data_IF_272865290613
#
_entry.id   IF_272865290613
#
_cell.length_a   1.000
_cell.length_b   1.000
_cell.length_c   1.000
_cell.angle_alpha   90.00
_cell.angle_beta   90.00
_cell.angle_gamma   90.00
#
_symmetry.space_group_name_H-M   'P 1'
#
loop_
_entity.id
_entity.type
_entity.pdbx_description
1 polymer ?
#
# COMPACT_ATOMS: atom_id res chain seq x y z
N UNK A 1 -6.49 -23.77 8.50
CA UNK A 1 -6.91 -22.25 8.41
C UNK A 1 -6.64 -21.56 7.15
N UNK A 2 -7.42 -20.62 6.55
CA UNK A 2 -6.89 -20.26 5.90
C UNK A 2 -5.94 -18.88 6.19
N UNK A 3 -5.07 -18.53 5.79
CA UNK A 3 -3.72 -17.45 6.47
C UNK A 3 -4.41 -16.07 5.45
N UNK A 4 -4.74 -14.89 6.35
CA UNK A 4 -4.59 -13.82 5.73
C UNK A 4 -2.98 -12.63 5.38
N UNK A 5 -2.50 -12.26 4.43
CA UNK A 5 -1.13 -11.65 4.44
C UNK A 5 -1.66 -10.01 3.70
N UNK A 6 -1.11 -9.86 4.63
CA UNK A 6 -1.18 -7.96 3.76
C UNK A 6 0.06 -7.60 3.27
N UNK A 7 -0.21 -6.74 2.21
CA UNK A 7 1.25 -6.43 1.32
C UNK A 7 1.33 -5.06 1.22
N UNK A 8 2.83 -4.38 1.21
CA UNK A 8 2.62 -2.96 1.24
C UNK A 8 2.91 -2.45 -0.31
N UNK A 9 3.35 -1.44 0.02
CA UNK A 9 3.44 -0.41 -1.25
C UNK A 9 4.11 -1.82 -2.19
N UNK A 10 3.94 -1.19 -3.92
CA UNK A 10 4.52 -1.60 -4.84
C UNK A 10 5.67 -0.78 -5.95
N UNK A 11 4.42 0.04 -5.85
CA UNK A 11 5.39 1.07 -7.23
C UNK A 11 5.75 0.65 -8.60
N UNK A 12 5.32 -0.19 -9.11
CA UNK A 12 5.73 -0.73 -10.34
C UNK A 12 6.70 -1.77 -10.38
N UNK A 13 7.07 -2.24 -8.99
CA UNK A 13 8.17 -3.45 -8.56
C UNK A 13 7.67 -4.80 -8.89
N UNK A 14 7.36 -5.20 -9.94
CA UNK A 14 6.71 -6.46 -10.29
C UNK A 14 7.41 -7.76 -10.33
N UNK A 15 8.56 -7.87 -10.30
CA UNK A 15 10.03 -8.74 -9.84
C UNK A 15 9.87 -8.84 -8.50
N UNK A 16 9.73 -8.05 -7.39
CA UNK A 16 9.71 -7.73 -6.43
C UNK A 16 7.85 -8.65 -5.46
N UNK A 17 7.39 -7.84 -6.04
CA UNK A 17 5.94 -8.38 -5.96
C UNK A 17 5.72 -10.38 -6.22
N UNK A 18 6.16 -10.28 -7.18
CA UNK A 18 6.33 -11.99 -7.65
C UNK A 18 7.52 -12.75 -6.68
N UNK A 19 8.53 -12.38 -6.36
CA UNK A 19 9.48 -12.44 -5.78
C UNK A 19 9.16 -13.00 -4.21
N UNK A 20 8.17 -11.94 -3.83
CA UNK A 20 7.83 -11.58 -2.28
C UNK A 20 6.97 -12.83 -2.41
N UNK A 21 6.05 -12.98 -2.70
CA UNK A 21 4.62 -13.50 -2.84
C UNK A 21 5.26 -15.18 -3.12
N UNK A 22 6.21 -15.95 -3.84
CA UNK A 22 7.23 -16.65 -3.82
C UNK A 22 7.90 -16.91 -2.62
N UNK A 23 8.41 -16.00 -1.85
CA UNK A 23 9.08 -16.33 -0.10
C UNK A 23 8.57 -16.45 0.45
N UNK A 24 7.11 -15.98 0.60
CA UNK A 24 5.76 -16.15 1.59
C UNK A 24 5.18 -17.55 1.31
N UNK A 25 5.31 -18.17 -0.01
CA UNK A 25 4.92 -19.13 -0.06
C UNK A 25 3.08 -19.32 -0.47
N UNK A 26 3.09 -17.72 -0.83
CA UNK A 26 1.32 -17.81 -0.91
C UNK A 26 0.87 -18.77 -2.07
N UNK A 27 -0.43 -19.11 -1.36
CA UNK A 27 -1.35 -19.79 -2.08
C UNK A 27 -2.88 -19.30 -2.34
N UNK A 28 -3.55 -20.40 -3.47
CA UNK A 28 -4.96 -20.00 -3.40
C UNK A 28 -5.92 -20.36 -2.16
N UNK A 29 -5.31 -20.53 -1.21
CA UNK A 29 -6.24 -20.79 0.31
C UNK A 29 -5.92 -19.33 0.73
N UNK A 30 -5.24 -18.47 0.64
CA UNK A 30 -4.84 -17.44 1.27
C UNK A 30 -5.49 -16.30 0.65
N UNK A 31 -6.05 -15.40 1.60
CA UNK A 31 -6.71 -14.05 1.46
C UNK A 31 -5.08 -13.37 1.26
N UNK A 32 -5.22 -11.93 0.42
CA UNK A 32 -4.48 -11.39 0.43
C UNK A 32 -5.13 -9.95 0.97
N UNK A 33 -4.14 -8.76 0.89
CA UNK A 33 -4.65 -7.44 1.43
C UNK A 33 -3.54 -6.49 0.89
N UNK A 34 -3.67 -6.01 0.09
CA UNK A 34 -3.12 -4.83 -0.53
C UNK A 34 -3.13 -3.44 -0.12
N UNK A 35 -2.20 -2.89 0.64
CA UNK A 35 -2.25 -1.55 0.96
C UNK A 35 -2.61 -0.27 0.01
N UNK A 36 -2.02 -0.54 -1.55
CA UNK A 36 -1.95 0.71 -1.88
C UNK A 36 -0.86 0.83 -2.59
N UNK A 37 -0.66 2.17 -3.76
CA UNK A 37 0.48 2.12 -4.18
C UNK A 37 1.60 1.62 -5.44
N UNK A 38 0.13 0.78 -6.20
CA UNK A 38 0.46 0.01 -6.96
C UNK A 38 1.61 0.30 -7.97
N UNK A 39 1.07 1.57 -8.54
CA UNK A 39 1.81 2.03 -9.66
C UNK A 39 2.60 3.10 -9.42
N UNK A 40 3.88 3.74 -10.27
CA UNK A 40 4.44 4.54 -10.19
C UNK A 40 6.15 4.30 -9.95
N UNK A 41 6.75 4.73 -9.96
CA UNK A 41 8.52 4.48 -9.61
C UNK A 41 9.46 3.70 -11.26
N UNK A 42 9.03 2.60 -10.64
CA UNK A 42 9.35 1.45 -11.43
C UNK A 42 8.86 1.02 -12.97
N UNK A 43 9.40 0.41 -13.97
CA UNK A 43 9.15 1.00 -15.39
C UNK A 43 7.81 -0.52 -15.56
N UNK A 44 7.59 -1.12 -14.45
CA UNK A 44 6.37 -1.97 -14.68
C UNK A 44 5.16 -1.77 -14.04
N UNK A 45 4.79 -1.07 -14.03
CA UNK A 45 3.25 -0.45 -13.64
C UNK A 45 2.26 -0.93 -13.80
N UNK A 46 2.27 -0.78 -15.14
CA UNK A 46 0.76 -1.89 -16.14
C UNK A 46 1.17 -3.06 -16.06
N UNK A 47 1.81 -3.52 -15.88
CA UNK A 47 2.23 -4.87 -15.83
C UNK A 47 2.01 -5.63 -14.42
N UNK A 48 2.16 -4.59 -13.12
CA UNK A 48 1.54 -4.73 -12.02
C UNK A 48 0.26 -5.07 -11.94
N UNK A 49 -0.31 -3.82 -12.59
CA UNK A 49 -1.83 -3.60 -12.34
C UNK A 49 -2.62 -5.16 -12.96
N UNK A 50 -2.01 -5.72 -14.26
CA UNK A 50 -2.22 -7.05 -14.95
C UNK A 50 -1.92 -7.89 -13.85
N UNK A 51 -1.17 -8.24 -12.92
CA UNK A 51 -0.80 -9.15 -12.68
C UNK A 51 -1.73 -9.55 -11.56
N UNK A 52 -2.14 -8.02 -10.73
CA UNK A 52 -3.03 -8.28 -9.47
C UNK A 52 -4.45 -8.78 -10.27
N UNK A 53 -4.76 -8.30 -11.14
CA UNK A 53 -6.12 -8.36 -12.02
C UNK A 53 -5.83 -10.10 -12.33
N UNK A 54 -5.00 -10.62 -12.57
CA UNK A 54 -4.89 -12.38 -12.85
C UNK A 54 -4.70 -13.27 -11.35
N UNK A 55 -4.33 -12.50 -11.02
CA UNK A 55 -3.95 -13.09 -9.32
C UNK A 55 -5.20 -13.09 -8.59
N UNK A 56 -6.37 -11.48 -8.75
CA UNK A 56 -7.80 -12.17 -8.27
C UNK A 56 -8.90 -12.86 -8.79
N UNK A 57 -8.37 -13.33 -10.03
CA UNK A 57 -9.30 -14.27 -10.02
C UNK A 57 -8.60 -15.58 -9.99
N UNK A 58 -7.65 -15.73 -9.40
CA UNK A 58 -7.37 -17.37 -8.46
C UNK A 58 -7.90 -17.29 -6.98
N UNK A 59 -7.64 -16.47 -6.59
CA UNK A 59 -7.62 -16.22 -4.96
C UNK A 59 -8.23 -15.32 -4.87
N UNK A 60 -8.45 -14.87 -3.54
CA UNK A 60 -9.42 -13.85 -2.56
C UNK A 60 -8.54 -12.45 -2.31
N UNK A 61 -8.15 -11.67 -2.96
CA UNK A 61 -7.55 -10.48 -2.77
C UNK A 61 -8.91 -9.45 -2.11
N UNK A 62 -8.00 -8.02 -1.28
CA UNK A 62 -9.05 -6.84 -1.40
C UNK A 62 -7.90 -5.75 -1.31
N UNK A 63 -7.76 -5.02 -2.66
CA UNK A 63 -7.16 -3.64 -2.83
C UNK A 63 -7.57 -2.27 -2.22
N UNK A 64 -6.68 -1.92 -1.49
CA UNK A 64 -6.95 -0.64 -0.80
C UNK A 64 -6.15 0.37 -1.94
N UNK A 65 -7.01 1.68 -2.32
CA UNK A 65 -6.77 2.68 -3.36
C UNK A 65 -5.31 4.38 -2.60
N UNK A 66 -4.07 3.24 -3.08
CA UNK A 66 -3.39 4.03 -2.79
C UNK A 66 -3.41 5.79 -3.23
N UNK A 67 -2.25 7.01 -2.88
CA UNK A 67 -2.43 8.34 -3.69
C UNK A 67 -2.09 8.06 -5.04
N UNK A 68 -1.14 7.08 -5.53
CA UNK A 68 -0.32 7.05 -6.99
C UNK A 68 -1.29 6.76 -7.65
N UNK A 69 -2.33 5.40 -7.24
CA UNK A 69 -3.29 4.45 -7.70
C UNK A 69 -4.39 5.48 -8.11
N UNK A 70 -4.85 6.49 -7.43
CA UNK A 70 -5.59 7.56 -8.04
C UNK A 70 -5.83 9.05 -9.35
N UNK A 71 -4.37 9.28 -8.71
CA UNK A 71 -3.81 9.68 -9.81
C UNK A 71 -3.76 8.54 -11.29
N UNK A 72 -3.09 8.03 -10.97
CA UNK A 72 -3.08 6.92 -12.61
C UNK A 72 -4.35 6.86 -13.12
N UNK A 73 -5.44 6.54 -12.23
CA UNK A 73 -7.14 6.35 -12.60
C UNK A 73 -7.61 7.41 -13.37
N UNK A 74 -7.25 8.92 -12.55
CA UNK A 74 -7.56 10.34 -13.06
C UNK A 74 -6.80 10.27 -14.47
N UNK A 75 -5.73 9.84 -15.03
CA UNK A 75 -4.94 10.12 -15.87
C UNK A 75 -5.70 9.29 -16.98
N UNK A 76 -5.97 8.17 -16.70
CA UNK A 76 -6.44 7.33 -17.69
C UNK A 76 -7.90 7.22 -17.60
N UNK A 77 -8.83 7.97 -17.34
CA UNK A 77 -9.59 8.41 -17.40
C UNK A 77 -9.54 9.76 -17.95
N UNK A 78 -9.55 10.50 -17.39
CA UNK A 78 -9.44 12.04 -17.84
C UNK A 78 -8.44 12.86 -18.60
N UNK A 79 -7.51 12.07 -18.88
CA UNK A 79 -5.81 12.60 -19.04
C UNK A 79 -5.05 13.56 -18.18
N UNK A 80 -5.97 13.81 -17.17
CA UNK A 80 -5.35 14.66 -15.86
C UNK A 80 -4.38 13.90 -15.38
N UNK A 81 -2.84 15.31 -15.65
CA UNK A 81 -1.61 15.01 -14.88
C UNK A 81 -1.08 15.78 -14.04
N UNK A 82 -1.40 15.73 -13.23
CA UNK A 82 -0.44 16.79 -12.48
C UNK A 82 0.89 16.98 -12.42
N UNK A 83 1.73 18.21 -12.11
CA UNK A 83 3.12 18.20 -12.42
C UNK A 83 3.47 17.47 -11.19
N UNK A 84 3.01 17.48 -10.13
CA UNK A 84 3.75 16.79 -8.74
C UNK A 84 3.47 15.22 -9.13
N UNK A 85 2.31 14.65 -9.87
CA UNK A 85 2.53 12.91 -9.83
C UNK A 85 3.53 12.92 -10.66
N UNK A 86 3.58 13.22 -12.08
CA UNK A 86 5.14 13.30 -13.03
C UNK A 86 5.97 13.01 -12.02
N UNK A 87 6.13 14.34 -10.98
CA UNK A 87 7.69 14.22 -10.65
C UNK A 87 7.67 13.25 -9.34
N UNK A 88 6.79 12.34 -9.29
CA UNK A 88 7.03 11.46 -8.31
C UNK A 88 6.65 10.14 -8.90
N UNK A 89 6.93 9.81 -10.13
CA UNK A 89 6.89 8.63 -10.58
C UNK A 89 6.39 8.01 -11.88
N UNK A 90 5.00 9.17 -11.74
CA UNK A 90 3.90 8.87 -12.69
C UNK A 90 4.69 8.89 -14.27
N UNK A 91 5.95 9.53 -14.92
CA UNK A 91 6.24 8.77 -16.01
C UNK A 91 6.36 7.76 -16.55
N UNK A 92 7.08 6.92 -15.52
CA UNK A 92 7.41 5.77 -15.89
C UNK A 92 5.89 4.69 -15.60
N UNK A 93 4.68 5.11 -15.26
CA UNK A 93 3.90 4.61 -15.48
C UNK A 93 3.07 5.02 -16.72
N UNK A 94 3.43 6.59 -17.13
CA UNK A 94 2.25 6.37 -18.80
C UNK A 94 3.49 5.86 -19.44
N UNK A 95 4.66 5.89 -19.16
CA UNK A 95 5.43 5.12 -20.16
C UNK A 95 5.26 3.11 -20.61
N UNK A 96 4.61 2.85 -19.18
CA UNK A 96 4.09 1.43 -19.09
C UNK A 96 2.94 1.01 -20.39
N UNK A 97 2.31 2.43 -20.21
CA UNK A 97 1.11 2.23 -21.15
C UNK A 97 1.03 2.87 -22.57
N UNK A 98 2.15 2.90 -22.79
CA UNK A 98 2.57 3.19 -24.29
C UNK A 98 1.63 2.26 -25.39
N UNK A 99 1.74 1.25 -25.62
CA UNK A 99 1.37 0.36 -26.42
C UNK A 99 -0.07 -0.39 -25.98
N UNK A 100 -1.00 -0.14 -25.06
CA UNK A 100 -2.03 -0.38 -24.50
C UNK A 100 -3.15 0.04 -25.36
N UNK A 101 -4.38 -1.26 -25.76
CA UNK A 101 -5.69 -1.04 -26.18
C UNK A 101 -6.50 -0.09 -25.38
N UNK A 102 -7.52 0.49 -25.72
CA UNK A 102 -8.37 0.99 -25.78
C UNK A 102 -9.31 0.19 -24.34
N UNK A 103 -9.63 -1.41 -25.05
CA UNK A 103 -9.60 -2.03 -24.38
C UNK A 103 -9.10 -2.61 -23.11
N UNK A 104 -8.08 -2.33 -22.92
CA UNK A 104 -6.84 -2.88 -22.07
C UNK A 104 -6.90 -1.74 -20.69
N UNK A 105 -7.01 -0.44 -21.24
CA UNK A 105 -7.33 0.30 -20.46
C UNK A 105 -8.36 0.73 -19.88
N UNK A 106 -9.42 0.41 -20.54
CA UNK A 106 -11.05 -0.02 -19.37
C UNK A 106 -10.85 -1.36 -18.85
N UNK A 107 -10.29 -2.48 -18.48
CA UNK A 107 -10.02 -3.12 -17.97
C UNK A 107 -9.46 -2.93 -16.48
N UNK A 108 -7.77 -2.04 -17.07
CA UNK A 108 -7.35 -1.61 -15.96
C UNK A 108 -8.29 -0.55 -15.03
N UNK A 109 -9.10 0.53 -16.08
CA UNK A 109 -10.31 1.47 -15.16
C UNK A 109 -10.76 0.70 -13.91
N UNK A 110 -11.55 -0.74 -14.39
CA UNK A 110 -12.71 -1.26 -14.42
C UNK A 110 -11.95 -1.69 -12.58
N UNK A 111 -10.76 -2.27 -12.84
CA UNK A 111 -9.90 -2.51 -11.58
C UNK A 111 -9.67 -1.15 -10.56
N UNK A 112 -9.44 -0.23 -10.50
CA UNK A 112 -9.54 1.01 -10.09
C UNK A 112 -10.55 1.15 -9.97
N UNK A 113 -11.80 1.63 -10.30
CA UNK A 113 -12.96 1.69 -9.77
C UNK A 113 -13.30 0.80 -8.86
N UNK A 114 -12.45 -0.35 -8.96
CA UNK A 114 -13.03 -1.55 -7.88
C UNK A 114 -12.14 -1.45 -6.16
N UNK A 115 -11.60 -1.00 -6.40
CA UNK A 115 -10.45 -0.19 -4.72
C UNK A 115 -11.13 -0.22 -3.94
N UNK A 116 -10.81 -0.18 -2.48
CA UNK A 116 -11.54 0.33 -1.44
C UNK A 116 -11.01 1.39 -0.92
N UNK A 117 -11.33 2.17 -0.15
CA UNK A 117 -10.54 3.07 0.67
C UNK A 117 -10.18 2.52 1.67
N UNK A 118 -10.63 1.91 2.40
CA UNK A 118 -10.42 1.02 3.13
C UNK A 118 -11.12 0.08 3.79
N UNK A 119 -10.33 -1.07 4.51
CA UNK A 119 -11.09 -2.09 5.34
C UNK A 119 -10.98 -2.24 6.25
N UNK A 120 -12.05 -3.01 7.02
CA UNK A 120 -12.07 -3.74 8.38
C UNK A 120 -12.42 -4.74 8.44
N UNK A 121 -11.72 -5.70 8.66
CA UNK A 121 -12.49 -7.03 8.97
C UNK A 121 -12.87 -7.53 10.61
N UNK A 122 -13.34 -9.05 10.32
CA UNK A 122 -14.39 -9.63 11.47
C UNK A 122 -13.62 -9.29 13.12
N UNK A 123 -12.19 -9.17 13.09
CA UNK A 123 -11.18 -9.01 13.98
C UNK A 123 -11.24 -7.44 14.49
N UNK A 124 -12.09 -6.72 13.57
CA UNK A 124 -11.93 -4.93 13.99
C UNK A 124 -10.25 -4.59 13.41
N UNK A 125 -9.80 -5.21 13.09
CA UNK A 125 -8.66 -4.66 12.35
C UNK A 125 -8.56 -4.04 11.17
N UNK A 126 -8.45 -2.57 10.81
CA UNK A 126 -8.57 -1.75 9.74
C UNK A 126 -7.07 -2.21 8.84
N UNK A 127 -7.56 -1.47 7.96
CA UNK A 127 -6.70 -1.72 6.49
C UNK A 127 -6.99 -0.33 5.57
N UNK A 128 -5.73 0.52 5.67
CA UNK A 128 -6.03 1.90 5.21
C UNK A 128 -4.70 2.46 4.38
N UNK A 129 -4.74 2.57 3.01
CA UNK A 129 -3.61 2.86 2.52
C UNK A 129 -2.39 4.32 3.55
N UNK A 130 -2.88 5.25 4.02
CA UNK A 130 -2.68 6.17 4.77
C UNK A 130 -2.56 6.39 6.13
N UNK A 131 -4.10 7.01 6.10
CA UNK A 131 -4.83 7.03 7.40
C UNK A 131 -6.02 7.95 7.74
N UNK A 132 -5.98 8.55 9.06
CA UNK A 132 -7.46 9.31 8.94
C UNK A 132 -6.86 9.65 10.07
N UNK A 133 -8.14 11.06 9.93
CA UNK A 133 -8.26 12.36 11.13
C UNK A 133 -9.12 12.07 12.21
N UNK A 134 -9.90 11.47 11.88
CA UNK A 134 -11.61 11.84 12.56
C UNK A 134 -11.27 10.81 13.57
N UNK A 135 -11.62 11.62 14.82
CA UNK A 135 -11.95 10.87 16.13
C UNK A 135 -12.76 9.74 16.34
N UNK A 136 -13.63 9.40 14.94
CA UNK A 136 -14.72 8.32 15.43
C UNK A 136 -14.25 7.17 14.05
N UNK A 137 -13.21 7.65 13.27
CA UNK A 137 -12.80 6.40 12.82
C UNK A 137 -12.97 6.47 11.23
N UNK A 138 -12.70 5.98 10.04
CA UNK A 138 -12.50 6.57 8.73
C UNK A 138 -13.95 6.74 7.83
N UNK A 139 -14.86 5.75 9.01
CA UNK A 139 -16.32 5.89 8.58
C UNK A 139 -17.10 7.30 8.62
N UNK A 140 -16.56 8.05 10.03
CA UNK A 140 -16.63 9.73 9.98
C UNK A 140 -15.70 10.81 9.75
N UNK A 141 -14.54 10.31 8.67
CA UNK A 141 -13.46 11.43 7.77
C UNK A 141 -14.29 11.93 7.00
N UNK A 142 -14.11 13.32 7.32
CA UNK A 142 -14.80 14.29 6.78
C UNK A 142 -13.84 14.72 5.19
N UNK A 143 -12.51 14.09 5.62
CA UNK A 143 -11.89 14.65 4.09
C UNK A 143 -11.43 12.90 3.31
N UNK A 144 -12.31 12.79 2.62
CA UNK A 144 -11.70 10.99 2.34
C UNK A 144 -10.60 11.17 1.51
N UNK A 145 -9.76 12.17 1.20
CA UNK A 145 -8.02 12.19 0.82
C UNK A 145 -7.49 11.75 1.97
N UNK A 146 -8.03 12.14 2.86
CA UNK A 146 -7.14 11.47 4.01
C UNK A 146 -6.81 9.72 4.29
N UNK A 147 -7.29 9.10 3.55
CA UNK A 147 -7.49 8.01 3.55
C UNK A 147 -6.39 7.35 2.44
N UNK A 148 -5.90 8.55 2.18
CA UNK A 148 -4.84 8.20 0.95
C UNK A 148 -3.48 8.96 1.17
N UNK A 149 -3.77 10.17 2.07
CA UNK A 149 -2.77 11.23 2.04
C UNK A 149 -2.61 11.31 3.81
N UNK A 150 -3.24 11.15 4.71
CA UNK A 150 -3.60 11.64 6.09
C UNK A 150 -1.48 10.64 6.69
N UNK A 151 -0.36 11.45 6.95
CA UNK A 151 0.58 10.85 7.55
C UNK A 151 0.70 11.20 9.37
N UNK A 152 -0.39 11.86 9.69
CA UNK A 152 -0.49 12.16 11.26
C UNK A 152 -0.98 10.65 12.12
N UNK A 153 -1.69 10.33 11.78
CA UNK A 153 -1.86 8.68 11.96
C UNK A 153 -0.56 7.79 12.35
N UNK A 154 0.78 7.87 11.57
CA UNK A 154 1.70 7.24 12.06
C UNK A 154 2.35 8.17 12.36
N UNK A 155 2.71 8.92 12.38
CA UNK A 155 3.46 10.18 13.33
C UNK A 155 2.95 9.99 14.79
N UNK A 156 1.46 9.94 14.77
CA UNK A 156 1.19 9.83 15.96
C UNK A 156 1.49 8.52 16.84
N UNK A 157 1.30 7.56 16.23
CA UNK A 157 1.74 6.17 16.83
C UNK A 157 3.50 6.03 17.29
N UNK A 158 4.24 6.70 15.93
CA UNK A 158 5.50 7.00 16.11
C UNK A 158 6.13 7.76 17.59
N UNK A 159 5.55 8.75 17.47
CA UNK A 159 5.12 9.54 18.89
C UNK A 159 4.97 9.21 19.88
N UNK A 160 4.14 8.77 20.40
CA UNK A 160 3.12 7.89 21.35
C UNK A 160 4.37 7.82 22.73
N UNK A 161 4.82 8.06 23.35
CA UNK A 161 5.45 7.54 24.92
C UNK A 161 4.60 6.44 25.56
N UNK A 162 5.38 5.03 24.82
CA UNK A 162 5.17 4.14 25.34
C UNK A 162 5.23 3.80 26.99
N UNK A 163 5.24 4.58 27.78
CA UNK A 163 4.89 4.41 29.57
C UNK A 163 3.32 4.82 29.45
N UNK A 164 2.41 5.56 28.53
CA UNK A 164 1.33 5.49 28.51
C UNK A 164 0.10 4.69 28.05
N UNK A 165 -0.53 4.44 29.54
CA UNK A 165 -1.34 3.10 29.36
C UNK A 165 -2.39 3.93 28.82
N UNK A 166 -3.34 2.48 27.75
CA UNK A 166 -4.20 2.49 27.33
C UNK A 166 -5.72 3.38 27.84
N UNK A 167 -5.92 3.02 28.78
CA UNK A 167 -6.88 3.67 29.35
C UNK A 167 -6.37 5.48 29.93
N UNK A 168 -5.54 5.95 29.92
CA UNK A 168 -5.03 7.35 29.86
C UNK A 168 -5.72 7.97 29.45
N UNK A 169 -6.15 9.38 30.06
CA UNK A 169 -6.81 10.41 29.71
C UNK A 169 -5.66 11.07 28.57
N UNK A 170 -4.75 10.99 28.57
CA UNK A 170 -3.74 11.53 27.19
C UNK A 170 -3.45 10.18 26.04
N UNK A 171 -3.84 9.17 26.28
CA UNK A 171 -3.79 8.26 25.79
C UNK A 171 -4.50 8.86 23.99
N UNK A 172 -3.77 8.89 23.13
CA UNK A 172 -4.56 9.37 21.46
C UNK A 172 -5.98 8.47 20.88
N UNK A 173 -6.81 9.20 21.34
CA UNK A 173 -8.26 7.85 21.33
C UNK A 173 -8.40 7.26 20.07
N UNK A 174 -8.31 7.37 18.99
CA UNK A 174 -8.46 7.49 17.73
C UNK A 174 -7.33 6.44 17.13
N UNK A 175 -6.18 5.53 18.20
CA UNK A 175 -5.59 4.53 17.81
C UNK A 175 -6.33 3.56 18.94
N UNK A 176 -7.43 3.83 19.74
CA UNK A 176 -8.58 3.00 20.70
C UNK A 176 -9.64 1.90 19.54
N UNK A 177 -9.77 2.18 18.41
CA UNK A 177 -10.95 2.21 17.78
C UNK A 177 -10.79 0.91 17.03
N UNK A 178 -9.76 0.27 16.49
CA UNK A 178 -9.15 -0.51 16.25
C UNK A 178 -8.49 -1.71 17.20
N UNK A 179 -8.36 -2.75 17.03
CA UNK A 179 -7.32 -3.28 17.37
C UNK A 179 -6.11 -3.94 17.04
N UNK A 180 -5.81 -3.32 15.58
CA UNK A 180 -4.91 -3.62 14.87
C UNK A 180 -4.99 -2.23 13.76
N UNK A 181 -4.28 -1.75 12.84
CA UNK A 181 -4.09 -0.99 12.14
C UNK A 181 -3.27 -0.68 11.30
N UNK A 182 -3.31 -1.33 9.89
CA UNK A 182 -2.14 -1.44 8.97
C UNK A 182 -2.01 -0.46 7.67
N UNK A 183 -0.85 0.05 7.73
CA UNK A 183 -0.86 0.96 6.40
C UNK A 183 0.38 0.88 5.80
N UNK A 184 0.54 1.76 4.64
CA UNK A 184 1.59 2.04 4.09
C UNK A 184 1.96 3.44 3.88
N UNK A 185 1.88 4.01 2.19
CA UNK A 185 2.45 5.34 2.18
C UNK A 185 3.36 6.02 2.90
N UNK A 186 3.97 6.28 4.21
CA UNK A 186 5.07 6.55 4.82
C UNK A 186 6.24 5.83 4.81
N UNK A 187 6.80 5.64 4.06
CA UNK A 187 8.09 4.40 4.55
C UNK A 187 8.77 4.61 5.51
N UNK A 188 8.81 2.87 5.92
CA UNK A 188 9.59 2.44 7.46
C UNK A 188 11.21 3.13 7.69
N UNK A 189 11.86 3.23 6.11
CA UNK A 189 13.15 4.06 5.61
C UNK A 189 13.07 5.18 5.98
N UNK A 190 12.15 5.76 6.21
CA UNK A 190 12.46 7.44 6.93
C UNK A 190 12.71 7.21 8.66
N UNK A 191 12.63 6.40 9.24
CA UNK A 191 12.72 5.64 10.86
C UNK A 191 13.65 5.14 10.63
N UNK A 192 14.93 4.99 9.63
CA UNK A 192 15.87 4.00 9.32
C UNK A 192 15.91 2.98 9.69
N UNK A 193 14.67 2.17 9.28
CA UNK A 193 14.31 0.51 9.27
C UNK A 193 14.04 0.06 7.52
N UNK A 194 14.30 -0.66 7.49
CA UNK A 194 13.98 -1.54 6.40
C UNK A 194 12.90 -2.85 6.08
N UNK A 195 12.53 -3.07 7.48
CA UNK A 195 11.34 -3.91 7.61
C UNK A 195 10.30 -3.59 8.03
N UNK A 196 8.95 -4.14 8.29
CA UNK A 196 7.55 -3.78 8.83
C UNK A 196 7.71 -3.53 10.00
N UNK A 197 7.13 -2.48 10.45
CA UNK A 197 7.42 -1.35 11.82
C UNK A 197 5.73 -1.27 12.83
N UNK A 198 6.17 -1.80 14.12
CA UNK A 198 4.97 -1.81 14.52
C UNK A 198 5.62 -0.30 15.89
N UNK A 199 4.29 0.45 16.12
CA UNK A 199 4.21 1.43 16.49
C UNK A 199 2.45 1.69 17.43
N UNK A 200 2.57 1.61 18.69
CA UNK A 200 1.59 1.22 19.47
C UNK A 200 0.25 0.09 18.90
N UNK A 201 -0.72 0.45 18.49
CA UNK A 201 -1.50 -0.79 17.18
C UNK A 201 -1.54 -0.70 16.19
N UNK A 202 -0.39 0.28 15.27
CA UNK A 202 -0.15 0.90 13.80
C UNK A 202 1.04 0.11 13.56
N UNK A 203 0.71 -0.98 12.61
CA UNK A 203 1.73 -1.91 11.98
C UNK A 203 2.03 -1.37 10.37
N UNK A 204 3.03 -0.49 9.91
CA UNK A 204 3.51 0.24 8.82
C UNK A 204 4.00 -0.94 7.88
N UNK A 205 3.75 -1.10 6.45
CA UNK A 205 4.30 -2.43 6.11
C UNK A 205 4.82 -1.53 4.83
N UNK A 206 4.68 -0.48 4.37
CA UNK A 206 5.86 0.44 3.43
C UNK A 206 7.45 0.47 3.76
N UNK A 207 7.70 -0.82 3.14
CA UNK A 207 9.08 -1.11 3.12
C UNK A 207 10.45 0.28 2.48
N UNK A 208 9.25 1.14 1.49
CA UNK A 208 10.27 2.01 1.08
C UNK A 208 10.22 1.35 -0.59
N UNK A 209 9.43 0.75 -1.20
CA UNK A 209 9.66 0.06 -2.62
C UNK A 209 9.86 0.91 -3.47
N UNK A 210 9.35 1.96 -3.47
CA UNK A 210 9.39 3.33 -4.22
C UNK A 210 10.94 3.82 -4.34
N UNK A 211 11.88 3.13 -3.65
CA UNK A 211 12.76 4.03 -3.45
C UNK A 211 14.32 2.82 -3.41
N UNK A 212 14.47 2.97 -2.18
CA UNK A 212 15.78 1.84 -2.32
C UNK A 212 15.74 0.27 -1.59
N UNK A 213 14.44 0.45 -1.26
CA UNK A 213 13.80 -0.68 -0.28
C UNK A 213 13.04 -1.63 -0.58
N UNK A 214 12.37 -2.49 -0.58
CA UNK A 214 12.02 -3.81 -0.76
C UNK A 214 10.36 -3.56 -0.47
N UNK A 215 9.69 -4.56 -1.56
CA UNK A 215 8.45 -4.82 -0.81
C UNK A 215 8.34 -6.33 -0.40
N UNK A 216 7.47 -5.78 1.07
CA UNK A 216 7.23 -6.93 1.92
C UNK A 216 5.71 -7.24 1.98
N UNK A 217 5.34 -8.37 2.77
CA UNK A 217 4.54 -9.16 3.04
C UNK A 217 4.11 -9.46 4.54
N UNK A 218 3.13 -9.75 4.71
CA UNK A 218 3.25 -10.06 6.38
C UNK A 218 1.87 -10.64 6.94
N UNK A 219 1.88 -12.17 7.61
CA UNK A 219 1.05 -12.67 8.28
C UNK A 219 0.41 -11.95 8.95
N UNK A 220 -0.82 -11.42 9.41
CA UNK A 220 -1.35 -10.32 9.78
C UNK A 220 -2.23 -11.20 11.77
N UNK A 221 -1.73 -12.36 11.60
CA UNK A 221 -1.98 -13.12 12.91
C UNK A 221 -0.93 -13.53 13.30
N UNK A 222 0.15 -13.88 12.87
CA UNK A 222 1.53 -14.14 13.52
C UNK A 222 2.43 -13.06 13.42
N UNK A 223 2.35 -12.04 12.74
CA UNK A 223 3.63 -11.40 12.51
C UNK A 223 4.80 -11.31 11.55
N UNK A 224 4.77 -12.58 11.30
CA UNK A 224 5.86 -13.21 10.15
C UNK A 224 5.39 -12.92 8.56
N UNK A 225 6.56 -11.94 8.71
CA UNK A 225 7.04 -11.00 7.35
C UNK A 225 8.16 -11.85 6.30
N UNK A 226 8.22 -12.02 5.32
CA UNK A 226 8.99 -11.88 3.95
C UNK A 226 8.93 -10.34 3.30
N UNK A 227 10.53 -10.37 2.71
CA UNK A 227 10.35 -9.35 1.93
C UNK A 227 11.38 -9.40 0.61
N UNK A 228 11.20 -9.19 -0.73
CA UNK A 228 11.97 -9.08 -1.50
C UNK A 228 13.34 -8.46 -1.29
N UNK A 229 14.40 -9.12 -2.58
CA UNK A 229 15.97 -8.28 -2.49
C UNK A 229 15.33 -6.58 -3.14
N UNK A 230 16.18 -5.76 -2.28
CA UNK A 230 15.96 -3.85 -2.82
C UNK A 230 15.63 -4.20 -4.69
N UNK A 231 15.08 -3.58 -4.65
CA UNK A 231 14.29 -2.64 -6.14
C UNK A 231 15.19 -2.49 -6.74
N UNK A 232 16.61 -1.59 -6.35
CA UNK A 232 17.39 -1.33 -7.27
C UNK A 232 18.31 -2.19 -7.91
N UNK A 233 18.90 -3.81 -6.58
CA UNK A 233 19.15 -4.72 -7.39
C UNK A 233 18.03 -5.62 -8.65
N UNK A 234 17.03 -5.39 -8.40
CA UNK A 234 16.10 -6.21 -9.30
C UNK A 234 15.80 -5.37 -10.71
N UNK A 235 15.85 -3.82 -10.57
CA UNK A 235 15.71 -3.16 -11.70
C UNK A 235 17.45 -2.24 -11.91
N UNK A 236 18.32 -2.87 -12.17
CA UNK A 236 19.66 -1.80 -12.32
C UNK A 236 20.14 -1.03 -13.47
N UNK A 237 18.88 -1.03 -13.98
CA UNK A 237 19.56 0.38 -14.76
C UNK A 237 18.26 0.98 -14.49
N UNK A 238 17.17 1.46 -13.33
CA UNK A 238 16.53 1.91 -13.50
C UNK A 238 16.88 3.11 -12.04
N UNK A 239 16.14 3.82 -11.98
CA UNK A 239 15.95 4.79 -10.79
C UNK A 239 14.90 4.75 -9.55
N UNK A 240 13.75 4.18 -10.24
CA UNK A 240 12.57 4.19 -9.22
C UNK A 240 12.84 5.79 -9.17
N UNK A 241 11.67 6.28 -7.96
CA UNK A 241 11.69 7.46 -7.43
C UNK A 241 12.94 7.87 -6.55
N UNK A 242 14.00 7.15 -6.70
CA UNK A 242 15.09 7.70 -6.51
C UNK A 242 15.90 9.08 -7.02
N UNK A 243 17.02 10.14 -6.37
CA UNK A 243 17.17 11.61 -7.10
C UNK A 243 18.26 10.94 -8.24
#
# INVERSE_FOLDING_TARGET
MSRTLVVGDIHGGLKALEQVLERAKVTDKDKLIFLGDYVDGWSESSQVINALIELSQKQECIFIKGNHDLYCEEWLAFGHKPEMWLLNGGVATMESYADYSDEEIDKHLEFFGQMHNYYTDEQNRLFIHAGYSSMHGPEKEMHSSNYRWDRTLWETAVALDTRIEKDSLQYPKRLLLFNEIFIGHTPTLHLGVSYPLNKANVWNIDTGAAFTGVVSIMDIDTKEFWQSEPLPGLYPDEKGRNP
#
